data_IF_240564903634
#
_entry.id   IF_240564903634
#
_cell.length_a   1.000
_cell.length_b   1.000
_cell.length_c   1.000
_cell.angle_alpha   90.00
_cell.angle_beta   90.00
_cell.angle_gamma   90.00
#
_symmetry.space_group_name_H-M   'P 1'
#
loop_
_entity.id
_entity.type
_entity.pdbx_description
1 polymer ?
#
# COMPACT_ATOMS: atom_id res chain seq x y z
N UNK A 1 11.49 -22.87 32.82
CA UNK A 1 12.79 -22.13 32.73
C UNK A 1 13.61 -23.07 32.18
N UNK A 2 13.94 -24.60 32.51
CA UNK A 2 14.63 -25.61 31.95
C UNK A 2 14.92 -25.86 30.61
N UNK A 3 13.77 -25.89 30.06
CA UNK A 3 13.92 -26.42 28.09
C UNK A 3 13.94 -25.16 26.88
N UNK A 4 14.29 -23.89 27.66
CA UNK A 4 15.29 -22.71 26.81
C UNK A 4 16.59 -22.62 27.13
N UNK A 5 17.22 -23.23 27.92
CA UNK A 5 18.44 -23.35 28.18
C UNK A 5 19.46 -24.06 26.80
N UNK A 6 18.27 -25.36 26.62
CA UNK A 6 18.92 -26.33 25.27
C UNK A 6 18.67 -25.72 23.99
N UNK A 7 18.64 -24.64 23.55
CA UNK A 7 17.78 -24.15 22.46
C UNK A 7 19.41 -24.30 21.84
N UNK A 8 19.02 -24.11 20.21
CA UNK A 8 20.53 -23.96 19.63
C UNK A 8 20.71 -22.09 19.78
N UNK A 9 21.80 -21.21 19.74
CA UNK A 9 22.20 -19.64 19.88
C UNK A 9 20.72 -19.23 18.49
N UNK A 10 20.88 -19.79 17.49
CA UNK A 10 19.78 -19.45 16.29
C UNK A 10 18.57 -19.21 16.98
N UNK A 11 18.29 -20.15 17.55
CA UNK A 11 17.14 -20.45 17.56
C UNK A 11 16.60 -19.50 18.94
N UNK A 12 17.33 -19.07 19.69
CA UNK A 12 17.16 -17.93 20.74
C UNK A 12 17.55 -16.75 20.27
N UNK A 13 18.27 -16.55 19.05
CA UNK A 13 17.95 -15.36 18.65
C UNK A 13 16.71 -14.78 17.57
N UNK A 14 16.24 -16.18 17.30
CA UNK A 14 14.90 -15.75 16.04
C UNK A 14 13.79 -15.60 17.39
N UNK A 15 13.39 -16.01 18.57
CA UNK A 15 12.05 -15.98 19.19
C UNK A 15 12.71 -14.62 20.28
N UNK A 16 13.85 -14.25 20.22
CA UNK A 16 14.38 -12.61 20.73
C UNK A 16 13.39 -11.72 19.57
N UNK A 17 13.99 -11.26 18.30
CA UNK A 17 13.21 -10.61 16.70
C UNK A 17 11.80 -10.82 17.18
N UNK A 18 11.28 -12.43 17.01
CA UNK A 18 9.78 -11.98 17.36
C UNK A 18 9.14 -11.42 18.80
N UNK A 19 9.88 -11.44 19.72
CA UNK A 19 9.30 -10.54 21.20
C UNK A 19 9.82 -9.38 20.42
N UNK A 20 11.00 -8.53 20.40
CA UNK A 20 10.72 -7.42 20.16
C UNK A 20 10.15 -6.62 18.60
N UNK A 21 9.92 -7.65 17.58
CA UNK A 21 8.53 -7.20 17.09
C UNK A 21 6.98 -7.00 17.63
N UNK A 22 6.87 -7.80 18.07
CA UNK A 22 5.64 -7.74 19.21
C UNK A 22 5.43 -6.81 19.89
N UNK A 23 6.43 -6.37 21.00
CA UNK A 23 6.70 -5.40 21.88
C UNK A 23 6.33 -4.16 21.05
N UNK A 24 7.15 -3.72 19.89
CA UNK A 24 7.16 -2.77 19.13
C UNK A 24 5.78 -2.52 18.23
N UNK A 25 5.09 -3.58 17.52
CA UNK A 25 3.57 -3.49 17.73
C UNK A 25 2.80 -2.94 18.27
N UNK A 26 3.07 -3.82 19.87
CA UNK A 26 2.15 -2.97 20.85
C UNK A 26 2.63 -1.50 21.44
N UNK A 27 3.92 -1.03 21.10
CA UNK A 27 4.00 0.31 21.68
C UNK A 27 3.50 1.00 20.27
N UNK A 28 3.64 0.67 19.03
CA UNK A 28 2.77 1.70 17.65
C UNK A 28 1.19 1.41 18.22
N UNK A 29 0.61 0.65 18.32
CA UNK A 29 -0.81 0.65 19.10
C UNK A 29 -1.39 1.51 20.25
N UNK A 30 -0.24 1.96 21.26
CA UNK A 30 -0.72 2.08 22.63
C UNK A 30 -0.02 3.77 22.54
N UNK A 31 0.88 4.19 21.43
CA UNK A 31 1.08 5.73 21.91
C UNK A 31 1.98 5.85 20.34
N UNK A 32 0.86 6.97 19.71
CA UNK A 32 0.99 7.55 18.84
C UNK A 32 2.26 8.50 18.95
N UNK A 33 2.57 9.30 20.08
CA UNK A 33 3.34 10.13 19.83
C UNK A 33 5.00 9.12 19.66
N UNK A 34 4.84 7.81 20.08
CA UNK A 34 6.19 7.03 19.64
C UNK A 34 6.50 6.86 18.03
N UNK A 35 5.09 6.78 17.40
CA UNK A 35 5.08 7.02 15.95
C UNK A 35 5.15 7.92 14.84
N UNK A 36 5.13 9.20 16.06
CA UNK A 36 5.74 10.34 15.10
C UNK A 36 7.53 10.57 15.46
N UNK A 37 7.58 10.19 16.76
CA UNK A 37 9.01 10.34 17.00
C UNK A 37 9.72 9.38 15.80
N UNK A 38 9.45 7.93 15.82
CA UNK A 38 10.06 7.29 15.27
C UNK A 38 9.93 7.72 13.12
N UNK A 39 9.00 8.39 12.80
CA UNK A 39 8.40 8.74 11.67
C UNK A 39 9.90 9.96 11.58
N UNK A 40 9.91 11.06 12.45
CA UNK A 40 10.90 12.13 12.23
C UNK A 40 11.94 11.57 12.49
N UNK A 41 12.38 10.82 13.20
CA UNK A 41 14.12 10.50 13.39
C UNK A 41 14.49 9.29 13.04
N UNK A 42 13.75 8.03 12.70
CA UNK A 42 14.09 6.83 12.39
C UNK A 42 13.77 6.69 10.75
N UNK A 43 12.78 6.30 10.38
CA UNK A 43 12.36 6.15 9.01
C UNK A 43 12.83 6.83 8.39
N UNK A 44 13.79 8.28 8.16
CA UNK A 44 14.50 8.98 7.48
C UNK A 44 15.76 8.41 6.82
N UNK A 45 15.92 7.50 8.12
CA UNK A 45 17.28 6.74 7.81
C UNK A 45 17.07 5.52 6.58
N UNK A 46 16.39 4.51 7.22
CA UNK A 46 15.57 3.77 5.63
C UNK A 46 15.73 4.12 5.18
N UNK A 47 14.93 5.45 4.68
CA UNK A 47 14.74 5.89 3.38
C UNK A 47 16.21 6.55 2.79
N UNK A 48 16.73 7.34 3.31
CA UNK A 48 18.15 7.76 2.90
C UNK A 48 19.30 6.64 3.15
N UNK A 49 19.33 5.65 3.28
CA UNK A 49 20.08 4.36 3.24
C UNK A 49 19.84 3.08 2.44
N UNK A 50 18.99 2.72 2.58
CA UNK A 50 18.22 1.51 1.92
C UNK A 50 17.38 2.23 1.01
N UNK A 51 16.74 3.10 0.71
CA UNK A 51 16.14 3.62 -0.44
C UNK A 51 17.32 4.11 -1.36
N UNK A 52 18.78 4.73 -0.95
CA UNK A 52 19.54 5.29 -2.28
C UNK A 52 20.19 4.38 -2.33
N UNK A 53 20.17 2.80 -1.72
CA UNK A 53 21.29 1.21 -2.56
C UNK A 53 20.09 1.15 -3.40
N UNK A 54 18.45 1.01 -2.97
CA UNK A 54 17.72 0.29 -4.04
C UNK A 54 17.67 1.49 -5.37
N UNK A 55 18.08 3.06 -5.30
CA UNK A 55 17.98 4.06 -6.28
C UNK A 55 18.88 3.76 -7.45
N UNK A 56 19.85 2.93 -6.91
CA UNK A 56 21.40 2.29 -7.82
C UNK A 56 20.82 1.70 -8.59
N UNK A 57 20.02 0.95 -8.52
CA UNK A 57 18.83 0.25 -9.57
C UNK A 57 18.49 0.78 -10.76
N UNK A 58 17.57 0.79 -12.10
CA UNK A 58 16.97 1.21 -12.87
C UNK A 58 15.56 0.51 -12.69
N UNK A 59 15.44 -0.24 -12.07
CA UNK A 59 14.38 -1.15 -12.12
C UNK A 59 13.71 -1.43 -10.85
N UNK A 60 12.91 -1.65 -10.44
CA UNK A 60 12.18 -1.91 -8.71
C UNK A 60 12.43 -2.92 -8.72
N UNK A 61 13.30 -2.69 -7.29
CA UNK A 61 14.04 -4.02 -6.59
C UNK A 61 12.80 -4.57 -5.90
N UNK A 62 12.13 -4.13 -5.45
CA UNK A 62 10.87 -4.63 -4.84
C UNK A 62 9.86 -5.45 -5.57
N UNK A 63 9.64 -4.92 -6.94
CA UNK A 63 8.83 -6.01 -7.58
C UNK A 63 9.59 -7.41 -7.85
N UNK A 64 10.93 -7.09 -8.05
CA UNK A 64 11.53 -8.66 -8.11
C UNK A 64 11.99 -9.22 -6.69
N UNK A 65 11.77 -8.42 -5.82
CA UNK A 65 11.85 -9.71 -4.30
C UNK A 65 10.28 -10.11 -4.07
N UNK A 66 9.22 -9.45 -4.60
CA UNK A 66 8.02 -10.27 -4.67
C UNK A 66 7.98 -11.15 -5.32
N UNK A 67 8.79 -11.16 -7.02
CA UNK A 67 8.84 -12.47 -7.58
C UNK A 67 9.62 -13.58 -7.03
N UNK A 68 10.25 -13.18 -6.07
CA UNK A 68 11.83 -13.98 -5.52
C UNK A 68 10.52 -14.75 -4.46
N UNK A 69 9.62 -13.81 -3.54
CA UNK A 69 9.22 -14.38 -2.68
C UNK A 69 7.69 -15.66 -3.02
N UNK A 70 7.22 -15.06 -4.38
CA UNK A 70 6.20 -15.91 -4.89
C UNK A 70 6.90 -17.86 -5.37
N UNK A 71 8.74 -17.41 -6.04
CA UNK A 71 8.93 -18.36 -6.17
C UNK A 71 9.41 -19.45 -5.08
N UNK A 72 9.62 -18.51 -3.73
CA UNK A 72 10.15 -19.51 -2.34
C UNK A 72 8.87 -19.95 -1.75
N UNK A 73 7.46 -19.17 -1.99
CA UNK A 73 6.50 -20.09 -1.47
C UNK A 73 5.96 -21.47 -2.29
N UNK A 74 6.13 -21.14 -3.45
CA UNK A 74 5.98 -21.99 -4.51
C UNK A 74 6.85 -23.35 -4.14
N UNK A 75 7.88 -23.06 -4.17
CA UNK A 75 9.16 -24.17 -3.21
C UNK A 75 8.53 -24.82 -2.11
N UNK A 76 8.11 -24.24 -1.00
CA UNK A 76 7.83 -24.44 0.21
C UNK A 76 6.78 -25.49 0.30
N UNK A 77 5.91 -24.93 -1.16
CA UNK A 77 4.44 -25.76 -1.34
C UNK A 77 4.92 -27.33 -1.93
N UNK A 78 5.41 -27.57 -2.75
CA UNK A 78 5.85 -28.67 -3.33
C UNK A 78 6.92 -29.35 -2.47
N UNK A 79 8.09 -28.82 -1.77
CA UNK A 79 8.37 -29.75 -0.72
C UNK A 79 7.71 -30.35 0.40
N UNK A 80 6.42 -29.04 1.14
CA UNK A 80 5.37 -29.75 2.13
C UNK A 80 4.69 -31.00 1.06
N UNK A 81 4.70 -31.03 0.06
CA UNK A 81 3.52 -32.29 -0.21
C UNK A 81 4.64 -33.35 -0.82
N UNK A 82 5.87 -33.59 -1.39
CA UNK A 82 6.85 -33.90 -0.99
C UNK A 82 7.05 -34.93 -0.07
N UNK A 83 7.03 -33.89 0.89
CA UNK A 83 7.51 -34.88 2.60
C UNK A 83 6.46 -35.28 3.18
N UNK A 84 4.97 -34.75 2.72
CA UNK A 84 3.92 -35.50 3.12
C UNK A 84 3.44 -37.05 2.45
N UNK A 85 4.03 -36.61 0.89
CA UNK A 85 3.79 -38.06 0.41
C UNK A 85 4.57 -38.87 0.69
N UNK A 86 6.30 -38.53 1.18
CA UNK A 86 7.28 -39.29 1.57
C UNK A 86 6.85 -39.68 3.17
N UNK A 87 5.95 -39.31 3.66
CA UNK A 87 5.91 -39.80 5.26
C UNK A 87 4.35 -41.28 4.92
N UNK A 88 3.67 -40.73 3.85
CA UNK A 88 2.56 -41.45 3.80
C UNK A 88 2.89 -42.87 3.80
N UNK A 89 4.35 -42.75 2.53
CA UNK A 89 4.43 -44.29 2.03
C UNK A 89 5.75 -45.24 3.01
N UNK A 90 6.26 -43.96 4.27
CA UNK A 90 7.27 -44.97 5.01
C UNK A 90 6.43 -45.68 6.22
N UNK A 91 4.90 -44.66 6.31
CA UNK A 91 3.78 -45.46 7.19
C UNK A 91 3.29 -46.41 6.41
N UNK A 92 2.92 -46.34 5.41
CA UNK A 92 2.09 -47.98 4.65
C UNK A 92 3.60 -49.17 4.37
N UNK A 93 4.53 -48.84 4.36
CA UNK A 93 5.72 -49.79 4.49
C UNK A 93 5.69 -50.31 5.78
N UNK A 94 5.53 -49.11 7.16
CA UNK A 94 6.00 -50.04 8.00
C UNK A 94 4.71 -51.00 8.64
N UNK A 95 3.53 -50.61 8.02
CA UNK A 95 2.21 -51.63 8.70
C UNK A 95 2.40 -52.61 7.45
N UNK A 96 3.07 -52.60 6.50
CA UNK A 96 3.06 -53.83 5.65
C UNK A 96 4.07 -54.81 6.32
N UNK A 97 4.96 -54.44 6.80
CA UNK A 97 5.97 -54.81 7.92
C UNK A 97 5.71 -55.72 9.22
N UNK A 98 5.26 -54.75 9.86
CA UNK A 98 4.02 -55.42 11.04
C UNK A 98 3.11 -56.27 11.03
N UNK A 99 2.52 -56.51 10.11
CA UNK A 99 1.45 -57.43 9.43
C UNK A 99 2.31 -58.48 9.13
N UNK A 100 3.69 -58.91 8.25
CA UNK A 100 4.04 -59.84 7.70
C UNK A 100 4.94 -60.41 9.33
N UNK A 101 5.52 -59.98 10.66
CA UNK A 101 5.91 -59.99 11.29
C UNK A 101 5.04 -60.50 12.04
N UNK A 102 3.42 -60.48 12.45
CA UNK A 102 2.98 -60.60 13.45
C UNK A 102 2.15 -62.38 12.28
N UNK A 103 2.30 -62.85 11.35
CA UNK A 103 2.19 -63.86 10.49
C UNK A 103 3.38 -64.85 11.11
N UNK A 104 4.80 -64.54 11.32
CA UNK A 104 5.44 -65.50 11.54
C UNK A 104 5.81 -65.74 13.03
N UNK A 105 5.69 -66.96 13.70
CA UNK A 105 5.86 -67.24 15.00
C UNK A 105 7.42 -67.34 15.23
N UNK A 106 8.45 -66.37 15.18
CA UNK A 106 9.45 -66.51 15.50
C UNK A 106 9.99 -65.67 16.70
N UNK A 107 10.91 -66.13 17.74
CA UNK A 107 11.21 -65.90 19.16
C UNK A 107 11.55 -64.27 19.12
N UNK A 108 11.47 -63.80 20.16
CA UNK A 108 12.00 -62.12 20.02
C UNK A 108 13.39 -61.73 20.09
N UNK A 109 13.71 -61.51 18.87
CA UNK A 109 15.08 -61.34 19.17
C UNK A 109 14.92 -59.15 18.98
N UNK A 110 15.62 -59.23 20.32
CA UNK A 110 15.93 -57.74 20.44
C UNK A 110 16.78 -57.03 19.35
N UNK A 111 15.70 -56.11 18.41
CA UNK A 111 16.31 -55.24 17.33
C UNK A 111 17.04 -54.19 18.02
N UNK A 112 18.38 -54.06 17.35
CA UNK A 112 19.01 -52.60 17.78
C UNK A 112 18.25 -51.22 17.34
N UNK A 113 17.89 -50.44 18.45
CA UNK A 113 17.45 -49.00 18.00
C UNK A 113 18.08 -48.57 16.98
N UNK A 114 18.03 -48.74 15.88
CA UNK A 114 18.25 -48.05 14.24
C UNK A 114 18.25 -46.86 14.65
N UNK A 115 19.00 -45.96 15.48
CA UNK A 115 19.05 -44.20 14.95
C UNK A 115 19.26 -44.00 13.64
N UNK A 116 18.02 -43.46 12.68
CA UNK A 116 18.13 -43.88 11.72
C UNK A 116 18.65 -42.46 11.11
N UNK A 117 19.53 -41.82 10.67
CA UNK A 117 20.05 -40.24 10.90
C UNK A 117 19.32 -40.07 9.54
N UNK A 118 18.71 -38.28 9.51
CA UNK A 118 17.67 -37.85 8.77
C UNK A 118 18.84 -37.72 7.33
N UNK A 119 17.49 -39.07 6.58
CA UNK A 119 18.25 -38.60 4.91
C UNK A 119 18.54 -37.18 4.39
N UNK A 120 19.29 -37.33 2.80
CA UNK A 120 19.48 -36.13 2.41
C UNK A 120 18.23 -35.02 1.76
N UNK A 121 17.15 -36.16 1.80
CA UNK A 121 16.19 -35.23 1.86
C UNK A 121 15.54 -34.10 3.07
N UNK A 122 15.51 -35.14 3.81
CA UNK A 122 15.01 -34.61 5.43
C UNK A 122 16.01 -33.66 5.91
N UNK A 123 16.91 -33.91 5.55
CA UNK A 123 18.34 -32.08 5.62
C UNK A 123 17.96 -31.20 5.05
N UNK A 124 17.91 -31.55 3.53
CA UNK A 124 17.55 -30.52 2.82
C UNK A 124 15.88 -29.88 3.15
N UNK A 125 15.07 -30.42 3.45
CA UNK A 125 13.89 -29.86 3.77
C UNK A 125 14.15 -29.01 5.48
N UNK A 126 14.93 -29.61 6.04
CA UNK A 126 14.43 -28.55 7.28
C UNK A 126 15.70 -27.46 7.21
N UNK A 127 16.72 -27.41 6.35
CA UNK A 127 17.45 -26.43 6.03
C UNK A 127 16.92 -25.50 5.31
N UNK A 128 15.83 -25.74 4.52
CA UNK A 128 14.99 -24.85 3.43
C UNK A 128 13.79 -24.31 4.75
N UNK A 129 13.26 -25.04 5.10
CA UNK A 129 12.35 -24.19 6.40
C UNK A 129 13.11 -23.71 7.37
N UNK A 130 14.11 -23.78 7.56
CA UNK A 130 15.03 -23.12 8.76
C UNK A 130 14.93 -21.41 7.75
N UNK A 131 15.85 -21.84 6.70
CA UNK A 131 15.83 -20.41 5.90
C UNK A 131 14.50 -19.83 5.98
N UNK A 132 13.34 -20.08 5.20
CA UNK A 132 12.06 -19.78 4.72
C UNK A 132 11.58 -18.86 6.02
N UNK A 133 11.37 -19.60 7.21
CA UNK A 133 11.32 -19.03 8.51
C UNK A 133 12.08 -17.52 9.02
N UNK A 134 13.14 -17.41 8.47
CA UNK A 134 14.25 -16.61 8.22
C UNK A 134 13.51 -15.51 7.72
N UNK A 135 13.69 -15.72 6.45
CA UNK A 135 12.50 -14.83 5.22
C UNK A 135 11.26 -14.24 5.54
N UNK A 136 10.61 -15.15 6.52
CA UNK A 136 9.41 -14.74 6.41
C UNK A 136 9.22 -13.98 8.39
N UNK A 137 10.49 -14.14 9.26
CA UNK A 137 10.64 -12.87 10.44
C UNK A 137 11.21 -12.08 9.47
N UNK A 138 12.23 -11.96 8.77
CA UNK A 138 12.73 -10.32 7.65
C UNK A 138 11.42 -9.53 7.34
N UNK A 139 10.54 -10.33 7.02
CA UNK A 139 9.68 -10.02 6.14
C UNK A 139 8.95 -9.04 7.45
N UNK A 140 8.35 -9.86 8.32
CA UNK A 140 7.75 -9.40 9.32
C UNK A 140 8.18 -8.13 9.86
N UNK A 141 9.56 -8.43 10.33
CA UNK A 141 10.20 -7.11 10.47
C UNK A 141 10.38 -5.87 9.93
N UNK A 142 10.38 -6.05 8.95
CA UNK A 142 10.33 -4.76 7.56
C UNK A 142 8.89 -4.21 7.68
N UNK A 143 8.14 -4.77 7.57
CA UNK A 143 6.59 -4.63 7.54
C UNK A 143 6.22 -4.20 9.11
N UNK A 144 6.75 -4.15 9.90
CA UNK A 144 6.27 -2.99 11.47
C UNK A 144 7.07 -2.45 11.61
N UNK A 145 8.71 -2.36 10.59
CA UNK A 145 9.32 -0.75 10.86
C UNK A 145 8.77 0.33 9.68
N UNK A 146 8.37 -0.51 8.59
CA UNK A 146 8.35 0.21 7.20
C UNK A 146 6.67 0.57 6.96
N UNK A 147 5.53 0.17 7.60
CA UNK A 147 4.06 0.26 7.39
C UNK A 147 3.46 0.46 8.72
N UNK A 148 3.29 -1.20 9.73
CA UNK A 148 2.23 -1.00 10.75
C UNK A 148 2.78 0.43 11.68
N UNK A 149 4.10 0.66 12.29
CA UNK A 149 4.75 1.79 12.89
C UNK A 149 3.55 2.99 12.33
N UNK A 150 3.76 3.19 10.87
CA UNK A 150 3.41 4.21 10.26
C UNK A 150 2.07 4.72 10.35
N UNK A 151 1.02 3.66 10.15
CA UNK A 151 -0.22 3.25 10.53
C UNK A 151 -1.20 4.19 11.73
N UNK A 152 -0.17 4.13 12.73
CA UNK A 152 -0.23 4.55 14.01
C UNK A 152 -0.45 6.11 14.55
N UNK A 153 0.83 6.65 13.12
CA UNK A 153 0.96 8.02 13.56
C UNK A 153 -0.08 9.38 12.69
N UNK A 154 0.56 10.18 13.79
CA UNK A 154 -0.58 11.48 13.19
C UNK A 154 -0.57 11.56 12.20
N UNK A 155 -1.72 11.90 11.34
CA UNK A 155 -2.26 11.84 10.22
C UNK A 155 -1.58 13.45 9.99
N UNK A 156 -1.35 13.49 8.11
CA UNK A 156 -0.73 15.05 7.89
C UNK A 156 -1.70 15.90 8.13
N UNK A 157 -3.25 15.50 7.78
CA UNK A 157 -3.90 16.58 8.22
C UNK A 157 -4.23 17.18 9.21
N UNK A 158 -4.25 16.60 10.43
CA UNK A 158 -4.02 16.78 11.77
C UNK A 158 -3.27 17.53 12.27
N UNK A 159 -2.42 17.86 11.44
CA UNK A 159 -0.45 18.13 11.72
C UNK A 159 -0.95 20.00 11.37
N UNK A 160 -1.54 20.08 9.92
CA UNK A 160 -1.31 21.33 9.24
C UNK A 160 -2.83 22.13 8.98
N UNK A 161 -3.74 21.47 9.15
CA UNK A 161 -5.04 21.19 8.84
C UNK A 161 -6.28 21.53 9.78
N UNK A 162 -5.60 20.84 11.14
CA UNK A 162 -6.47 21.16 12.24
C UNK A 162 -6.91 21.96 12.62
N UNK A 163 -8.37 22.63 12.46
CA UNK A 163 -8.96 23.40 12.88
C UNK A 163 -8.71 23.79 14.12
N UNK A 164 -8.07 25.05 14.85
CA UNK A 164 -8.23 25.49 15.84
C UNK A 164 -9.29 25.13 16.51
N UNK A 165 -9.63 24.69 17.87
CA UNK A 165 -11.04 23.89 18.43
C UNK A 165 -10.98 25.59 19.39
N UNK A 166 -12.00 26.45 18.90
CA UNK A 166 -12.53 27.51 19.18
C UNK A 166 -12.50 27.13 21.07
N UNK A 167 -12.40 27.83 21.38
CA UNK A 167 -12.57 27.54 22.85
C UNK A 167 -14.24 28.10 23.44
N UNK A 168 -15.06 27.45 22.62
CA UNK A 168 -16.13 27.85 23.15
C UNK A 168 -16.58 27.54 25.04
N UNK A 169 -15.80 27.93 25.66
CA UNK A 169 -16.89 28.31 26.89
C UNK A 169 -18.09 27.83 26.94
N UNK A 170 -18.62 26.72 26.59
CA UNK A 170 -19.88 26.20 26.99
C UNK A 170 -20.37 25.23 27.96
N UNK A 171 -20.85 25.67 29.26
CA UNK A 171 -21.65 24.55 29.91
C UNK A 171 -21.84 23.17 29.99
N UNK A 172 -20.97 22.22 30.56
CA UNK A 172 -21.90 20.78 31.04
C UNK A 172 -23.34 20.80 31.71
N UNK A 173 -23.88 19.93 30.72
CA UNK A 173 -25.03 19.58 31.10
C UNK A 173 -25.40 18.66 30.00
N UNK A 174 -24.91 17.21 29.44
CA UNK A 174 -26.16 16.51 29.34
C UNK A 174 -25.29 15.23 28.56
N UNK A 175 -25.21 14.05 29.83
CA UNK A 175 -25.13 12.72 29.72
C UNK A 175 -25.59 11.81 28.57
N UNK A 176 -24.60 11.15 27.63
CA UNK A 176 -24.98 9.87 27.44
C UNK A 176 -24.05 9.19 26.44
N UNK A 177 -23.28 8.19 26.33
CA UNK A 177 -23.09 7.01 25.65
C UNK A 177 -21.86 7.05 24.12
N UNK A 178 -21.37 6.88 24.44
CA UNK A 178 -19.98 5.91 23.34
C UNK A 178 -20.12 6.17 21.87
N UNK A 179 -19.71 6.83 21.68
CA UNK A 179 -18.71 6.51 20.03
C UNK A 179 -17.48 7.33 20.23
N UNK A 180 -16.80 7.36 19.57
CA UNK A 180 -15.51 7.85 19.20
C UNK A 180 -15.59 8.29 17.88
N UNK A 181 -16.82 9.80 17.84
CA UNK A 181 -16.77 10.52 16.26
C UNK A 181 -15.56 11.71 16.51
N UNK A 182 -15.07 11.61 15.97
CA UNK A 182 -14.24 12.35 15.02
C UNK A 182 -15.10 13.70 14.54
N UNK A 183 -14.87 15.13 15.31
CA UNK A 183 -15.98 16.15 14.88
C UNK A 183 -15.35 16.30 13.94
N UNK A 184 -16.19 15.87 12.89
CA UNK A 184 -16.45 16.48 11.35
C UNK A 184 -16.32 17.77 11.48
N UNK A 185 -15.90 18.81 11.00
CA UNK A 185 -16.15 20.24 10.71
C UNK A 185 -17.22 19.99 9.83
N UNK A 186 -18.38 21.37 10.34
CA UNK A 186 -19.65 21.13 9.93
C UNK A 186 -19.91 21.92 8.36
N UNK A 187 -19.37 21.39 7.08
CA UNK A 187 -18.89 21.56 6.15
C UNK A 187 -20.76 21.38 5.34
N UNK A 188 -20.67 22.58 4.56
CA UNK A 188 -22.20 22.87 4.45
C UNK A 188 -22.64 22.57 2.59
N UNK A 189 -23.50 21.97 2.34
CA UNK A 189 -23.72 21.49 0.71
C UNK A 189 -22.98 22.83 -0.18
N UNK A 190 -23.13 24.14 0.16
CA UNK A 190 -22.75 24.98 -0.07
C UNK A 190 -21.15 25.24 -0.30
N UNK A 191 -20.72 24.63 0.76
CA UNK A 191 -19.00 24.56 0.63
C UNK A 191 -18.59 23.13 -0.54
N UNK A 192 -19.31 22.07 -0.15
CA UNK A 192 -19.39 21.21 -1.50
C UNK A 192 -19.72 21.94 -2.60
N UNK A 193 -20.61 22.16 -3.10
CA UNK A 193 -21.22 23.10 -4.25
C UNK A 193 -19.66 23.25 -4.64
N UNK A 194 -19.29 24.70 -3.80
CA UNK A 194 -18.01 25.89 -4.38
C UNK A 194 -16.87 24.60 -4.82
N UNK A 195 -16.70 23.86 -3.87
CA UNK A 195 -15.66 23.22 -4.34
C UNK A 195 -15.32 22.33 -5.49
N UNK A 196 -16.74 21.59 -5.73
CA UNK A 196 -16.87 20.72 -6.96
C UNK A 196 -16.63 21.66 -7.95
N UNK A 197 -17.40 23.16 -8.27
CA UNK A 197 -16.88 23.39 -9.32
C UNK A 197 -16.08 24.36 -9.82
N UNK A 198 -15.31 24.91 -8.40
CA UNK A 198 -13.99 25.37 -8.65
C UNK A 198 -13.00 23.81 -9.23
N UNK A 199 -13.02 22.87 -8.80
CA UNK A 199 -12.36 21.50 -9.31
C UNK A 199 -12.53 21.78 -10.91
N UNK A 200 -14.00 21.67 -11.35
CA UNK A 200 -14.86 21.52 -12.90
C UNK A 200 -14.07 22.80 -13.51
N UNK A 201 -13.92 23.98 -12.52
CA UNK A 201 -13.29 25.18 -13.03
C UNK A 201 -12.12 25.08 -14.16
N UNK A 202 -11.08 24.42 -12.66
CA UNK A 202 -9.58 23.89 -13.22
C UNK A 202 -9.73 22.74 -13.99
N UNK A 203 -10.36 21.70 -14.01
CA UNK A 203 -10.15 20.54 -14.93
C UNK A 203 -10.21 21.21 -16.33
N UNK A 204 -11.62 22.21 -16.51
CA UNK A 204 -11.71 22.52 -18.23
C UNK A 204 -10.61 23.47 -18.62
N UNK A 205 -10.49 24.67 -17.39
CA UNK A 205 -9.04 25.11 -17.83
C UNK A 205 -8.06 24.67 -18.07
N UNK A 206 -7.48 23.96 -17.33
CA UNK A 206 -6.20 23.23 -17.54
C UNK A 206 -5.93 22.08 -19.42
N UNK A 207 -7.33 20.90 -19.47
CA UNK A 207 -7.62 20.25 -20.37
C UNK A 207 -7.35 21.52 -21.66
N UNK A 208 -7.69 22.25 -22.08
CA UNK A 208 -7.90 23.48 -22.63
C UNK A 208 -6.42 23.87 -23.05
N UNK A 209 -5.62 23.92 -22.09
CA UNK A 209 -3.89 24.14 -22.14
C UNK A 209 -3.14 22.80 -22.66
N UNK A 210 -3.73 21.70 -22.37
CA UNK A 210 -2.40 20.94 -23.05
C UNK A 210 -2.67 20.71 -24.31
N UNK A 211 -1.29 20.42 -24.38
CA UNK A 211 -0.45 20.16 -25.82
C UNK A 211 -0.55 19.07 -26.33
N UNK A 212 -1.53 18.61 -27.43
CA UNK A 212 -1.94 17.49 -27.95
C UNK A 212 -1.54 16.84 -29.77
N UNK A 213 -1.61 15.54 -29.48
CA UNK A 213 -1.79 15.03 -30.69
C UNK A 213 -2.68 15.32 -31.82
N UNK A 214 -2.73 14.90 -32.93
CA UNK A 214 -3.88 14.94 -33.97
C UNK A 214 -5.15 13.94 -33.27
N UNK A 215 -4.70 13.22 -32.40
CA UNK A 215 -5.15 11.98 -32.15
C UNK A 215 -6.21 12.44 -30.85
N UNK A 216 -5.19 13.10 -30.46
CA UNK A 216 -6.08 13.86 -28.87
C UNK A 216 -5.40 13.80 -27.58
N UNK A 217 -3.97 13.28 -28.06
CA UNK A 217 -3.16 12.73 -26.97
C UNK A 217 -2.35 13.64 -26.34
N UNK A 218 -2.36 14.01 -24.89
CA UNK A 218 -1.74 14.33 -24.40
C UNK A 218 0.21 14.27 -24.23
N UNK A 219 0.52 15.39 -24.67
CA UNK A 219 1.88 14.96 -25.42
C UNK A 219 2.73 15.97 -23.77
N UNK A 220 3.90 14.96 -23.26
CA UNK A 220 4.80 15.79 -22.46
C UNK A 220 6.13 15.61 -22.26
N UNK A 221 6.76 16.47 -22.31
CA UNK A 221 8.48 16.45 -22.99
C UNK A 221 9.24 16.56 -22.37
N UNK A 222 8.85 16.94 -20.57
CA UNK A 222 9.45 16.79 -19.33
C UNK A 222 9.71 15.46 -18.89
N UNK A 223 11.04 15.68 -17.83
CA UNK A 223 11.03 14.52 -16.31
C UNK A 223 10.54 14.64 -16.00
N UNK A 224 9.21 14.08 -15.80
CA UNK A 224 8.23 13.97 -15.20
C UNK A 224 8.34 13.43 -13.59
N UNK A 225 9.15 11.95 -13.40
CA UNK A 225 10.18 11.72 -12.05
C UNK A 225 10.61 12.74 -11.31
N UNK A 226 11.17 13.42 -12.07
CA UNK A 226 12.30 14.70 -11.49
C UNK A 226 11.61 15.53 -10.80
N UNK A 227 10.52 16.32 -11.91
CA UNK A 227 9.56 16.93 -11.26
C UNK A 227 8.79 16.67 -10.11
N UNK A 228 7.85 15.12 -10.08
CA UNK A 228 7.36 14.76 -9.17
C UNK A 228 8.25 14.97 -7.44
N UNK A 229 9.78 14.64 -7.60
CA UNK A 229 10.63 14.97 -6.78
C UNK A 229 10.89 16.19 -6.38
N UNK A 230 10.93 17.68 -7.43
CA UNK A 230 10.78 18.74 -7.81
C UNK A 230 9.89 19.33 -6.26
N UNK A 231 8.50 18.77 -6.57
CA UNK A 231 7.24 19.10 -6.45
C UNK A 231 6.99 18.69 -4.88
N UNK A 232 7.80 17.23 -4.86
CA UNK A 232 7.58 17.31 -3.59
C UNK A 232 8.55 17.55 -2.37
N UNK A 233 9.34 18.21 -2.77
CA UNK A 233 10.63 19.27 -1.95
C UNK A 233 10.00 20.63 -1.77
N UNK A 234 9.58 20.83 -2.73
CA UNK A 234 8.52 22.60 -2.75
C UNK A 234 7.72 22.53 -1.40
N UNK A 235 6.82 21.41 -1.97
CA UNK A 235 6.04 21.27 -0.66
C UNK A 235 5.93 21.37 0.48
N UNK A 236 7.59 20.08 0.80
CA UNK A 236 8.29 20.26 1.98
C UNK A 236 8.34 21.53 2.51
N UNK A 237 9.19 22.84 1.96
CA UNK A 237 9.64 23.93 2.54
C UNK A 237 8.01 24.86 3.18
N UNK A 238 6.62 24.07 2.98
CA UNK A 238 5.60 24.96 3.51
C UNK A 238 5.64 23.32 4.98
N UNK A 239 5.29 22.22 4.43
CA UNK A 239 5.37 21.02 5.66
C UNK A 239 6.64 20.89 5.64
N UNK A 240 6.97 21.23 7.03
CA UNK A 240 8.70 20.45 7.28
C UNK A 240 8.32 18.91 7.56
N UNK A 241 7.48 17.96 7.63
CA UNK A 241 7.47 17.00 7.44
C UNK A 241 7.78 16.42 6.22
N UNK A 242 7.52 16.49 5.21
CA UNK A 242 8.05 16.49 3.41
C UNK A 242 9.21 16.81 3.62
N UNK A 243 10.45 17.30 4.15
CA UNK A 243 11.45 17.74 3.67
C UNK A 243 12.36 16.52 3.72
N UNK A 244 13.65 17.11 2.70
CA UNK A 244 14.38 15.98 2.92
C UNK A 244 14.51 15.04 1.29
N UNK A 245 15.31 13.60 1.46
CA UNK A 245 15.78 13.15 0.05
C UNK A 245 14.23 12.35 -0.18
N UNK A 246 14.47 12.11 -1.70
CA UNK A 246 13.12 11.45 -2.05
C UNK A 246 13.98 10.49 -3.18
N UNK A 247 13.95 9.31 -3.29
CA UNK A 247 14.34 8.49 -4.53
C UNK A 247 13.62 8.34 -5.26
N UNK A 248 13.84 8.09 -6.72
CA UNK A 248 13.65 8.47 -8.23
C UNK A 248 12.45 7.53 -8.01
N UNK A 249 11.48 7.84 -8.44
CA UNK A 249 9.89 6.98 -8.86
C UNK A 249 10.37 6.29 -10.08
N UNK A 250 9.79 4.57 -9.30
CA UNK A 250 10.40 3.67 -10.71
C UNK A 250 9.05 3.01 -11.43
N UNK A 251 9.40 2.96 -12.85
CA UNK A 251 8.03 2.25 -13.54
C UNK A 251 7.99 0.65 -13.30
N UNK A 252 7.08 0.21 -13.10
CA UNK A 252 7.16 -1.23 -12.78
C UNK A 252 7.10 -1.96 -14.08
N UNK A 253 7.98 -2.97 -13.78
CA UNK A 253 8.10 -4.04 -15.15
C UNK A 253 7.00 -4.99 -15.54
N UNK A 254 6.17 -5.55 -14.42
CA UNK A 254 4.69 -6.25 -14.70
C UNK A 254 3.49 -5.54 -14.42
N UNK A 255 3.54 -3.80 -15.26
CA UNK A 255 2.50 -2.75 -15.49
C UNK A 255 1.04 -3.53 -16.08
N UNK A 256 1.09 -4.63 -16.83
CA UNK A 256 0.31 -5.11 -17.27
C UNK A 256 -0.97 -5.88 -16.41
N UNK A 257 0.08 -6.55 -15.63
CA UNK A 257 -1.01 -7.07 -14.09
C UNK A 257 -1.02 -6.36 -12.85
N UNK A 258 -0.06 -5.28 -12.92
CA UNK A 258 -0.84 -4.28 -12.12
C UNK A 258 -1.82 -3.35 -12.84
N UNK A 259 -2.03 -3.20 -13.85
CA UNK A 259 -3.76 -2.67 -14.50
C UNK A 259 -4.27 -3.50 -14.61
N UNK A 260 -4.55 -5.01 -14.37
CA UNK A 260 -5.54 -6.10 -13.86
C UNK A 260 -5.66 -5.87 -12.69
N UNK A 261 -5.00 -5.48 -11.56
CA UNK A 261 -5.86 -5.48 -10.31
C UNK A 261 -5.77 -3.45 -9.85
N UNK A 262 -6.58 -2.96 -11.04
CA UNK A 262 -6.50 -1.46 -11.15
C UNK A 262 -6.01 -0.61 -10.52
N UNK A 263 -4.69 -0.68 -10.05
CA UNK A 263 -3.24 -0.12 -9.20
C UNK A 263 -2.56 0.81 -10.09
N UNK A 264 -2.63 2.13 -9.54
CA UNK A 264 -1.51 3.18 -10.90
C UNK A 264 0.27 3.02 -9.66
N UNK A 265 0.25 2.47 -8.94
CA UNK A 265 1.58 2.80 -8.05
C UNK A 265 1.48 1.70 -7.03
N UNK A 266 2.67 1.65 -6.06
CA UNK A 266 2.96 0.81 -4.91
C UNK A 266 4.05 1.30 -4.21
N UNK A 267 4.02 2.06 -3.58
CA UNK A 267 5.37 1.55 -1.90
C UNK A 267 5.84 0.38 -1.56
N UNK A 268 6.75 0.33 -2.07
CA UNK A 268 7.52 -1.24 -1.49
C UNK A 268 8.13 -0.88 -0.03
N UNK A 269 7.45 -1.32 0.83
CA UNK A 269 8.55 -1.41 2.46
C UNK A 269 9.64 -1.83 2.54
N UNK A 270 9.66 -3.17 1.89
CA UNK A 270 11.13 -4.01 1.71
C UNK A 270 11.80 -3.55 1.06
N UNK A 271 11.77 -2.10 0.13
CA UNK A 271 12.98 -1.84 -0.70
C UNK A 271 12.99 -0.35 -0.41
N UNK A 272 12.37 0.44 -0.13
CA UNK A 272 11.77 2.23 -0.12
C UNK A 272 11.81 2.76 -1.13
N UNK A 273 10.79 1.89 -2.03
CA UNK A 273 10.79 2.53 -3.52
C UNK A 273 9.49 3.24 -3.71
N UNK A 274 9.29 4.44 -4.38
CA UNK A 274 8.28 4.49 -4.70
C UNK A 274 8.55 3.68 -6.50
N UNK A 275 6.90 3.57 -6.74
CA UNK A 275 6.94 2.81 -8.07
C UNK A 275 5.53 3.55 -8.97
N UNK A 276 5.41 3.29 -9.97
CA UNK A 276 4.38 3.38 -10.85
C UNK A 276 4.17 2.86 -12.03
N UNK A 277 2.91 2.76 -12.34
CA UNK A 277 2.39 1.61 -13.33
C UNK A 277 2.26 2.55 -14.54
N UNK A 278 3.49 1.61 -14.98
CA UNK A 278 3.85 2.88 -17.01
C UNK A 278 3.18 2.78 -18.12
N UNK A 279 1.86 1.82 -18.07
CA UNK A 279 0.68 2.17 -18.80
C UNK A 279 -0.24 2.76 -18.20
N UNK A 280 -0.09 2.84 -17.24
CA UNK A 280 -1.77 4.25 -16.50
C UNK A 280 -1.59 5.35 -17.65
N UNK A 281 -2.56 5.99 -18.17
CA UNK A 281 -2.85 7.04 -18.70
C UNK A 281 -1.71 8.37 -18.19
N UNK A 282 -1.44 9.32 -19.15
CA UNK A 282 -0.46 10.10 -18.80
C UNK A 282 -0.98 11.12 -17.55
N UNK A 283 -1.81 11.17 -17.44
CA UNK A 283 -3.02 12.65 -16.64
C UNK A 283 -2.51 11.53 -15.11
N UNK A 284 -1.95 10.35 -15.26
CA UNK A 284 -2.81 9.66 -13.35
C UNK A 284 -1.31 9.79 -13.01
N UNK A 285 0.08 9.70 -13.66
CA UNK A 285 1.39 9.61 -13.56
C UNK A 285 1.92 10.76 -12.51
N UNK A 286 1.77 12.07 -12.35
CA UNK A 286 2.32 12.80 -11.67
C UNK A 286 1.86 12.69 -10.20
N UNK A 287 0.20 12.95 -10.35
CA UNK A 287 -0.14 12.39 -8.82
C UNK A 287 -0.01 11.22 -8.36
N UNK A 288 0.04 10.12 -8.89
CA UNK A 288 0.78 8.94 -8.54
C UNK A 288 2.13 9.21 -7.78
N UNK A 289 2.67 9.69 -8.45
CA UNK A 289 4.17 9.84 -8.06
C UNK A 289 4.53 10.16 -6.41
N UNK A 290 3.60 11.54 -6.93
CA UNK A 290 3.59 12.22 -5.56
C UNK A 290 2.89 11.31 -4.77
N UNK A 291 2.15 10.43 -4.47
CA UNK A 291 1.41 9.64 -3.85
C UNK A 291 2.40 8.57 -3.14
N UNK A 292 2.99 8.08 -3.99
CA UNK A 292 4.08 7.29 -3.64
C UNK A 292 5.20 7.63 -2.91
N UNK A 293 5.51 8.93 -3.42
CA UNK A 293 6.42 9.28 -2.54
C UNK A 293 5.79 9.92 -1.18
N UNK A 294 4.60 10.33 -1.01
CA UNK A 294 4.25 10.68 0.75
C UNK A 294 4.27 9.27 0.96
N UNK A 295 4.40 7.94 0.92
CA UNK A 295 4.53 6.73 1.25
C UNK A 295 6.13 7.03 2.08
N UNK A 296 6.81 7.43 1.26
CA UNK A 296 8.22 7.64 1.81
C UNK A 296 8.60 8.84 2.80
N UNK A 297 7.73 9.37 3.09
CA UNK A 297 7.31 9.96 4.35
C UNK A 297 6.66 9.51 5.66
N UNK A 298 6.21 8.54 5.13
CA UNK A 298 5.48 8.21 6.49
C UNK A 298 4.17 8.41 6.10
N UNK A 299 3.41 9.09 5.20
CA UNK A 299 1.98 9.27 5.27
C UNK A 299 1.37 7.57 4.69
N UNK A 300 1.76 6.64 5.65
CA UNK A 300 0.65 4.93 4.91
C UNK A 300 -0.71 4.95 4.45
N UNK A 301 -1.31 6.15 4.62
CA UNK A 301 -2.99 6.27 4.95
C UNK A 301 -3.20 7.01 3.56
N UNK A 302 -3.83 5.74 2.90
CA UNK A 302 -3.99 6.27 1.09
C UNK A 302 -5.06 7.40 0.95
N UNK A 303 -5.88 8.00 2.02
CA UNK A 303 -6.48 9.32 1.76
C UNK A 303 -5.50 10.53 2.38
N UNK A 304 -4.60 10.33 3.09
CA UNK A 304 -3.14 11.19 3.26
C UNK A 304 -2.26 11.37 2.47
N UNK A 305 -2.02 10.23 1.65
CA UNK A 305 -1.54 10.19 0.65
C UNK A 305 -1.76 10.93 -0.80
N UNK A 306 -3.20 10.70 -0.61
CA UNK A 306 -3.90 11.36 -2.38
C UNK A 306 -3.46 12.62 -1.89
N UNK A 307 -4.19 13.54 -0.75
CA UNK A 307 -4.43 14.63 -0.14
C UNK A 307 -2.72 14.88 -0.55
N UNK A 308 -2.13 15.17 0.08
CA UNK A 308 0.03 15.47 -0.22
C UNK A 308 0.01 15.44 -1.50
N UNK A 309 -0.58 13.95 -2.86
CA UNK A 309 -0.15 14.10 -3.90
C UNK A 309 -0.83 15.32 -4.32
N UNK A 310 -1.81 15.56 -4.56
CA UNK A 310 -2.89 16.56 -4.64
C UNK A 310 -2.30 17.67 -4.26
N UNK A 311 -1.98 18.08 -3.23
CA UNK A 311 -1.09 19.26 -2.77
C UNK A 311 -0.13 19.96 -3.51
N UNK A 312 1.03 18.77 -3.35
CA UNK A 312 1.99 18.83 -4.47
C UNK A 312 1.97 19.35 -5.69
N UNK A 313 0.73 18.34 -6.60
CA UNK A 313 0.71 18.72 -8.11
C UNK A 313 -0.15 20.42 -8.60
N UNK A 314 -0.95 20.36 -7.60
CA UNK A 314 -1.99 21.77 -7.85
C UNK A 314 -0.84 22.29 -7.56
N UNK A 315 0.39 22.58 -6.53
CA UNK A 315 1.15 23.81 -5.93
C UNK A 315 2.56 23.72 -7.48
N UNK A 316 2.14 22.84 -8.36
CA UNK A 316 3.19 22.81 -9.61
C UNK A 316 3.50 23.62 -10.21
N UNK A 317 4.55 24.16 -11.01
CA UNK A 317 4.28 25.10 -12.35
C UNK A 317 4.12 24.62 -13.30
N UNK A 318 4.35 23.11 -13.70
CA UNK A 318 3.79 22.46 -14.48
C UNK A 318 2.59 22.25 -14.86
N UNK A 319 1.96 22.64 -15.81
CA UNK A 319 0.14 22.32 -16.53
C UNK A 319 -0.25 20.98 -16.07
N UNK A 320 0.54 20.29 -16.80
CA UNK A 320 0.35 18.58 -16.53
C UNK A 320 0.40 18.14 -14.50
N UNK A 321 1.24 18.42 -14.19
CA UNK A 321 0.77 18.28 -12.28
C UNK A 321 -0.45 18.84 -12.15
N UNK A 322 -0.95 20.27 -12.53
CA UNK A 322 -1.85 21.07 -11.93
C UNK A 322 -2.72 19.97 -12.36
N UNK A 323 -2.77 19.51 -13.43
CA UNK A 323 -4.47 19.05 -14.30
C UNK A 323 -4.36 17.65 -13.62
N UNK A 324 -3.09 16.97 -13.57
CA UNK A 324 -3.37 15.65 -12.93
C UNK A 324 -3.96 15.92 -11.38
N UNK A 325 -3.66 16.60 -10.22
CA UNK A 325 -3.86 16.91 -9.48
C UNK A 325 -5.20 17.66 -9.05
N UNK A 326 -5.29 18.12 -9.88
CA UNK A 326 -7.31 18.40 -9.71
C UNK A 326 -8.41 17.61 -10.52
N UNK A 327 -7.34 16.88 -11.66
CA UNK A 327 -8.25 15.29 -11.62
C UNK A 327 -8.33 14.18 -11.36
N UNK A 328 -7.47 14.09 -10.56
CA UNK A 328 -7.27 12.77 -9.72
C UNK A 328 -8.41 12.96 -8.33
N UNK A 329 -9.07 14.17 -7.86
CA UNK A 329 -10.01 14.22 -7.05
C UNK A 329 -11.06 14.96 -7.17
N UNK A 330 -11.85 14.89 -8.82
CA UNK A 330 -12.99 15.55 -9.27
C UNK A 330 -13.79 14.40 -9.49
N UNK A 331 -13.57 13.55 -9.61
CA UNK A 331 -14.72 12.32 -9.61
C UNK A 331 -14.97 12.00 -7.89
N UNK A 332 -14.37 11.95 -6.94
CA UNK A 332 -14.60 12.02 -5.63
C UNK A 332 -15.47 12.89 -5.38
N UNK A 333 -15.12 13.97 -5.60
CA UNK A 333 -15.99 15.72 -5.12
C UNK A 333 -17.33 15.43 -6.14
N UNK A 334 -17.08 15.14 -7.08
CA UNK A 334 -18.40 15.02 -7.71
C UNK A 334 -19.33 13.79 -7.89
N UNK A 335 -19.17 12.99 -7.23
CA UNK A 335 -20.00 11.94 -6.64
C UNK A 335 -20.68 12.70 -5.48
N UNK A 336 -19.63 12.53 -4.70
CA UNK A 336 -20.29 12.93 -2.82
C UNK A 336 -21.16 14.31 -3.38
N UNK A 337 -21.22 15.37 -4.26
CA UNK A 337 -21.97 16.37 -4.88
C UNK A 337 -22.90 15.83 -5.11
N UNK A 338 -22.82 15.07 -6.18
CA UNK A 338 -24.42 14.29 -6.83
C UNK A 338 -25.06 13.38 -5.67
N UNK A 339 -24.46 12.57 -4.72
CA UNK A 339 -25.42 12.15 -3.99
C UNK A 339 -25.72 13.24 -2.70
N UNK A 340 -25.01 14.29 -2.34
CA UNK A 340 -25.88 15.17 -1.62
C UNK A 340 -26.76 15.67 -1.73
N UNK A 341 -27.15 16.35 -3.48
CA UNK A 341 -28.43 16.86 -3.90
C UNK A 341 -29.60 16.06 -4.26
N UNK A 342 -29.40 14.39 -3.65
CA UNK A 342 -30.41 13.62 -4.17
C UNK A 342 -30.52 12.82 -5.23
N UNK A 343 -29.48 13.02 -6.07
CA UNK A 343 -29.19 12.46 -7.58
C UNK A 343 -30.07 13.44 -8.52
N UNK A 344 -30.26 14.29 -7.89
CA UNK A 344 -30.84 15.35 -8.39
C UNK A 344 -30.54 16.05 -9.78
N UNK A 345 -30.89 15.32 -11.11
CA UNK A 345 -30.08 15.87 -12.65
C UNK A 345 -30.62 17.03 -12.96
N UNK A 346 -31.76 17.65 -12.47
CA UNK A 346 -32.06 19.59 -12.97
C UNK A 346 -31.06 20.24 -12.16
N UNK A 347 -30.61 20.02 -10.89
CA UNK A 347 -29.73 20.41 -10.03
C UNK A 347 -28.42 20.31 -10.61
N UNK A 348 -27.88 18.90 -10.62
CA UNK A 348 -26.87 19.02 -11.07
C UNK A 348 -26.62 19.64 -12.35
N UNK A 349 -27.28 19.69 -13.95
CA UNK A 349 -27.14 20.47 -14.77
C UNK A 349 -27.31 21.78 -14.56
N UNK A 350 -27.43 22.23 -13.30
CA UNK A 350 -27.57 23.92 -12.81
C UNK A 350 -25.97 24.75 -12.85
N UNK A 351 -25.23 23.53 -12.33
CA UNK A 351 -23.71 23.64 -11.68
C UNK A 351 -22.98 23.34 -12.86
N UNK A 352 -21.68 23.97 -12.64
CA UNK A 352 -20.69 24.46 -13.59
C UNK A 352 -20.45 22.78 -14.73
N UNK A 353 -20.49 22.76 -15.38
CA UNK A 353 -20.56 21.18 -16.47
C UNK A 353 -18.89 20.97 -16.70
N UNK A 354 -18.81 19.44 -16.29
CA UNK A 354 -17.18 19.10 -16.94
C UNK A 354 -17.17 18.97 -18.16
N UNK A 355 -16.17 19.55 -18.92
CA UNK A 355 -16.09 19.25 -20.60
C UNK A 355 -15.96 18.08 -21.21
N UNK A 356 -16.36 17.89 -22.03
CA UNK A 356 -16.52 16.26 -22.63
C UNK A 356 -14.49 16.00 -22.83
N UNK A 357 -13.77 17.26 -23.24
CA UNK A 357 -12.50 16.46 -22.93
C UNK A 357 -11.85 16.05 -21.62
N UNK A 358 -12.47 16.42 -20.62
CA UNK A 358 -11.97 15.78 -19.01
C UNK A 358 -12.43 15.09 -18.99
N UNK A 359 -13.09 14.55 -19.34
CA UNK A 359 -14.03 13.07 -19.16
C UNK A 359 -13.12 11.86 -20.02
N UNK A 360 -12.44 12.21 -21.25
CA UNK A 360 -11.63 11.39 -22.08
C UNK A 360 -10.35 11.35 -21.67
N UNK A 361 -9.82 12.74 -20.81
CA UNK A 361 -8.35 12.57 -19.79
C UNK A 361 -8.30 11.70 -19.15
N UNK A 362 -9.86 11.46 -18.26
CA UNK A 362 -10.33 10.76 -17.08
C UNK A 362 -9.79 9.46 -17.21
N UNK A 363 -9.45 9.07 -17.78
CA UNK A 363 -9.40 7.38 -17.83
C UNK A 363 -8.02 7.15 -17.16
N UNK A 364 -8.12 5.66 -16.83
CA UNK A 364 -7.17 4.84 -15.89
C UNK A 364 -6.37 4.31 -16.86
N UNK A 365 -6.57 3.53 -17.83
CA UNK A 365 -5.50 2.90 -18.82
C UNK A 365 -6.76 3.20 -20.22
N UNK A 366 -6.03 3.61 -21.26
CA UNK A 366 -6.05 3.73 -22.74
C UNK A 366 -7.12 2.08 -23.19
N UNK A 367 -8.03 2.19 -24.21
CA UNK A 367 -8.77 1.23 -24.31
C UNK A 367 -7.86 0.29 -24.91
N UNK A 368 -6.96 1.10 -26.11
CA UNK A 368 -6.24 -0.03 -26.91
C UNK A 368 -5.26 -1.27 -25.95
N UNK A 369 -4.41 0.05 -25.26
CA UNK A 369 -3.90 -0.74 -24.17
C UNK A 369 -4.54 -1.54 -23.03
N UNK A 370 -5.84 -1.38 -22.78
CA UNK A 370 -6.47 -2.22 -21.82
C UNK A 370 -7.25 -3.48 -22.89
N UNK A 371 -7.43 -3.75 -23.86
CA UNK A 371 -7.67 -4.24 -25.14
C UNK A 371 -6.89 -5.59 -25.34
N UNK A 372 -5.23 -4.83 -25.32
CA UNK A 372 -4.01 -5.71 -25.14
C UNK A 372 -3.45 -6.44 -23.91
N UNK A 373 -4.01 -5.69 -22.62
CA UNK A 373 -3.93 -5.97 -21.29
C UNK A 373 -4.51 -7.33 -21.58
N UNK A 374 -6.14 -7.77 -21.57
CA UNK A 374 -6.85 -8.49 -21.44
C UNK A 374 -6.59 -9.50 -22.13
N UNK A 375 -6.31 -8.80 -23.25
CA UNK A 375 -5.88 -10.24 -24.27
C UNK A 375 -4.37 -11.25 -24.16
N UNK A 376 -3.47 -10.46 -23.92
CA UNK A 376 -2.70 -11.18 -23.19
C UNK A 376 -2.68 -11.58 -21.41
N UNK A 377 -3.31 -11.39 -21.24
CA UNK A 377 -3.72 -11.69 -19.80
C UNK A 377 -3.38 -13.60 -19.90
N UNK A 378 -2.46 -13.66 -18.53
CA UNK A 378 -3.11 -15.17 -17.97
C UNK A 378 -3.26 -16.08 -17.39
N UNK A 379 -4.07 -14.64 -16.30
CA UNK A 379 -5.07 -14.90 -15.10
C UNK A 379 -6.19 -14.00 -15.82
N UNK A 380 -7.10 -14.65 -15.99
CA UNK A 380 -8.34 -13.25 -15.83
C UNK A 380 -8.40 -12.55 -15.02
N UNK A 381 -9.15 -11.06 -15.36
CA UNK A 381 -8.85 -9.89 -14.78
C UNK A 381 -9.47 -9.89 -13.49
N UNK A 382 -10.52 -10.39 -13.63
CA UNK A 382 -11.94 -10.32 -12.39
C UNK A 382 -11.37 -11.50 -11.42
N UNK A 383 -10.46 -12.09 -11.79
CA UNK A 383 -10.08 -13.96 -10.79
C UNK A 383 -8.87 -12.58 -9.63
N UNK A 384 -7.98 -12.19 -10.80
CA UNK A 384 -6.78 -10.70 -10.66
C UNK A 384 -7.58 -9.81 -9.09
N UNK A 385 -8.22 -9.15 -9.92
CA UNK A 385 -8.84 -8.01 -8.74
C UNK A 385 -9.69 -8.18 -7.66
N UNK A 386 -10.70 -9.60 -7.85
CA UNK A 386 -10.90 -10.07 -6.17
C UNK A 386 -10.12 -10.84 -4.97
N UNK A 387 -8.65 -11.03 -5.91
CA UNK A 387 -7.43 -11.52 -5.18
C UNK A 387 -7.17 -10.33 -4.34
N UNK A 388 -6.70 -9.43 -5.39
CA UNK A 388 -5.96 -8.08 -4.78
C UNK A 388 -7.02 -7.63 -3.60
N UNK A 389 -7.93 -7.12 -4.04
CA UNK A 389 -9.09 -6.21 -3.31
C UNK A 389 -9.27 -7.22 -1.73
N UNK A 390 -9.31 -8.49 -2.35
CA UNK A 390 -9.39 -9.24 -0.49
C UNK A 390 -8.26 -9.16 -0.13
N UNK A 391 -7.07 -9.00 -0.59
CA UNK A 391 -5.51 -8.52 0.07
C UNK A 391 -5.81 -7.72 0.80
N UNK A 392 -5.96 -6.28 -0.12
CA UNK A 392 -5.97 -4.91 0.29
C UNK A 392 -6.92 -4.68 1.58
N UNK A 393 -7.88 -5.36 1.72
CA UNK A 393 -8.97 -4.94 2.60
C UNK A 393 -8.66 -5.52 3.89
N UNK A 394 -7.97 -7.03 3.82
CA UNK A 394 -7.49 -7.75 4.86
C UNK A 394 -6.17 -7.06 5.33
N UNK A 395 -5.23 -6.24 4.88
CA UNK A 395 -3.99 -5.45 5.30
C UNK A 395 -4.39 -4.12 6.32
N UNK A 396 -6.07 -3.60 5.45
CA UNK A 396 -6.08 -2.35 5.86
C UNK A 396 -6.72 -2.63 7.20
N UNK A 397 -7.75 -3.70 7.45
CA UNK A 397 -7.96 -4.29 9.02
C UNK A 397 -7.39 -4.91 9.84
N UNK A 398 -6.02 -5.71 9.14
CA UNK A 398 -5.14 -6.00 10.38
C UNK A 398 -4.24 -4.58 10.56
N UNK A 399 -4.32 -3.68 10.41
CA UNK A 399 -3.86 -2.11 10.76
C UNK A 399 -4.60 -1.30 11.38
N UNK A 400 -5.75 -1.80 11.64
CA UNK A 400 -7.02 -0.89 12.57
C UNK A 400 -7.43 0.06 11.43
N UNK A 401 -7.31 0.02 10.35
CA UNK A 401 -8.45 0.51 9.07
C UNK A 401 -10.00 0.04 9.07
N UNK A 402 -10.77 0.34 9.95
CA UNK A 402 -11.67 -0.86 9.97
C UNK A 402 -12.90 -0.36 8.80
N UNK A 403 -12.65 0.92 8.20
CA UNK A 403 -14.17 1.16 7.26
C UNK A 403 -13.58 0.90 5.47
N UNK A 404 -12.02 0.57 5.41
CA UNK A 404 -11.65 -0.97 3.81
C UNK A 404 -12.06 0.51 3.16
N UNK A 405 -12.91 0.25 2.19
CA UNK A 405 -12.95 1.25 0.88
C UNK A 405 -13.52 2.39 1.14
N UNK A 406 -13.98 2.72 2.46
CA UNK A 406 -14.29 4.19 2.49
C UNK A 406 -13.87 5.81 3.02
N UNK A 407 -12.28 5.37 2.77
CA UNK A 407 -11.29 5.87 2.81
C UNK A 407 -11.90 7.38 1.32
N UNK A 408 -12.52 6.96 0.55
CA UNK A 408 -12.61 8.22 -0.22
C UNK A 408 -13.85 9.00 -0.07
N UNK A 409 -14.57 8.77 0.84
CA UNK A 409 -15.17 10.02 1.25
C UNK A 409 -14.44 11.03 2.45
N UNK A 410 -13.37 10.28 2.72
CA UNK A 410 -12.59 10.60 3.90
C UNK A 410 -11.56 12.12 3.23
N UNK A 411 -11.18 11.39 1.86
CA UNK A 411 -10.38 12.74 0.61
C UNK A 411 -11.59 13.70 0.92
N UNK A 412 -12.59 14.03 0.45
CA UNK A 412 -13.78 15.14 0.25
C UNK A 412 -13.31 15.37 1.21
N UNK A 413 -13.42 14.96 2.78
CA UNK A 413 -13.10 15.88 3.42
C UNK A 413 -12.21 16.58 4.13
N UNK A 414 -10.84 15.87 3.39
CA UNK A 414 -9.92 16.93 3.09
C UNK A 414 -9.58 18.10 2.61
N UNK A 415 -10.34 17.85 1.39
CA UNK A 415 -10.11 18.56 0.45
C UNK A 415 -11.28 19.79 0.90
N UNK A 416 -12.12 19.86 1.65
CA UNK A 416 -13.25 20.43 2.16
C UNK A 416 -12.42 21.45 3.33
N UNK A 417 -11.66 20.78 4.01
CA UNK A 417 -10.66 21.24 5.09
C UNK A 417 -9.87 22.41 4.63
N UNK A 418 -8.84 21.81 3.19
CA UNK A 418 -8.18 22.41 2.62
C UNK A 418 -8.77 23.79 2.18
N UNK A 419 -9.94 23.43 1.68
CA UNK A 419 -10.25 24.87 0.70
C UNK A 419 -11.40 25.87 1.44
N UNK A 420 -11.60 25.19 2.78
CA UNK A 420 -11.89 26.54 3.29
C UNK A 420 -11.48 27.13 4.46
N UNK A 421 -10.22 27.37 4.52
CA UNK A 421 -8.89 27.96 5.41
C UNK A 421 -8.92 29.26 4.55
#
# INVERSE_FOLDING_TARGET
MQKIKNWKTQTKIYFIIVGMVVLLNIIAWSSEAFCDWYIRYVFPVWVNTYGRLTGLFPFSVGEWLIVAGVFLVIAAVILMIASAFRWIIRRCRARHVDKQDKSSRAPHVTRPSVTRGRGRFDKLCCGFYTFFAWVLLAVLVLMTLNCTILYHATPFSEKYFAIEKATDDVNENTDTGNTAETKKGTYTLQDLTALRNMLVEKCNELSGQMQRTEEGEIIYEGNMRKKAISDMQALGETYDALQGFYPMPKPLYFSDFVSQQYMLGYYFPFSMEANYNKVAYVTNLPVTMCHELAHLKGYIQEDEANFIGFLACISSDDLLFQYSGYLSVLNYVNNDFYEAIGEDYERYMAEVQIDRQVYEDAVFVRKEDWDRIEKEAVVDTEVVDAVSTGFVETSLKLNGVDDGMVAYSRVVGLLLQWYCQ
#
